data_IF_735886997753
#
_entry.id   IF_735886997753
#
_cell.length_a   1.000
_cell.length_b   1.000
_cell.length_c   1.000
_cell.angle_alpha   90.00
_cell.angle_beta   90.00
_cell.angle_gamma   90.00
#
_symmetry.space_group_name_H-M   'P 1'
#
loop_
_entity.id
_entity.type
_entity.pdbx_description
1 polymer ?
#
# COMPACT_ATOMS: atom_id res chain seq x y z
N UNK A 1 25.61 1.01 -5.11
CA UNK A 1 25.60 1.67 -4.04
C UNK A 1 24.37 2.98 -4.46
N UNK A 2 23.50 3.32 -3.32
CA UNK A 2 22.64 4.18 -3.70
C UNK A 2 23.03 5.15 -3.53
N UNK A 3 23.32 6.72 -4.57
CA UNK A 3 23.98 7.92 -4.26
C UNK A 3 22.65 8.87 -4.45
N UNK A 4 22.97 10.35 -4.28
CA UNK A 4 22.02 11.66 -4.60
C UNK A 4 21.42 11.56 -5.82
N UNK A 5 22.95 11.46 -6.86
CA UNK A 5 22.68 11.53 -8.16
C UNK A 5 21.48 10.87 -8.90
N UNK A 6 21.58 9.57 -8.69
CA UNK A 6 21.07 8.30 -8.81
C UNK A 6 19.33 8.55 -8.51
N UNK A 7 19.11 9.00 -7.12
CA UNK A 7 18.07 9.54 -6.15
C UNK A 7 17.11 10.36 -6.78
N UNK A 8 17.71 11.51 -6.95
CA UNK A 8 17.33 12.52 -8.67
C UNK A 8 17.19 12.27 -9.97
N UNK A 9 17.86 11.25 -9.99
CA UNK A 9 17.72 10.78 -11.60
C UNK A 9 16.21 9.60 -11.44
N UNK A 10 16.20 9.09 -10.57
CA UNK A 10 15.15 8.01 -10.61
C UNK A 10 13.79 8.61 -10.62
N UNK A 11 13.69 9.38 -9.37
CA UNK A 11 12.59 10.44 -9.14
C UNK A 11 12.28 11.47 -10.07
N UNK A 12 13.29 12.21 -11.42
CA UNK A 12 12.82 12.52 -12.36
C UNK A 12 11.77 11.60 -13.61
N UNK A 13 12.81 10.37 -13.88
CA UNK A 13 12.34 9.63 -14.51
C UNK A 13 10.86 9.06 -14.33
N UNK A 14 10.75 8.69 -12.80
CA UNK A 14 9.25 8.37 -12.31
C UNK A 14 8.28 9.70 -12.06
N UNK A 15 8.79 10.77 -12.03
CA UNK A 15 7.83 11.84 -12.01
C UNK A 15 7.16 12.12 -13.53
N UNK A 16 8.11 12.02 -14.76
CA UNK A 16 7.99 12.66 -16.39
C UNK A 16 6.84 11.01 -16.46
N UNK A 17 7.36 10.37 -16.17
CA UNK A 17 6.44 8.95 -16.82
C UNK A 17 4.84 9.39 -15.59
N UNK A 18 5.11 9.81 -14.49
CA UNK A 18 3.47 10.11 -14.13
C UNK A 18 2.86 11.42 -15.18
N UNK A 19 3.16 12.42 -15.04
CA UNK A 19 3.02 13.30 -15.83
C UNK A 19 2.66 12.48 -17.29
N UNK A 20 3.32 11.86 -17.92
CA UNK A 20 2.50 11.53 -19.48
C UNK A 20 1.40 10.54 -18.87
N UNK A 21 1.16 10.07 -18.26
CA UNK A 21 0.24 9.53 -17.97
C UNK A 21 -1.03 9.95 -17.30
N UNK A 22 -0.89 10.74 -16.19
CA UNK A 22 -2.08 11.80 -15.53
C UNK A 22 -2.28 12.93 -16.23
N UNK A 23 -1.09 13.24 -16.96
CA UNK A 23 -1.05 14.81 -17.46
C UNK A 23 -0.57 16.10 -16.42
N UNK A 24 -1.64 16.82 -15.66
CA UNK A 24 -1.17 17.70 -14.95
C UNK A 24 -1.51 17.12 -13.72
N UNK A 25 0.04 17.13 -13.30
CA UNK A 25 0.26 16.98 -11.29
C UNK A 25 -0.22 17.76 -10.84
N UNK A 26 -0.98 17.39 -9.76
CA UNK A 26 -1.18 17.89 -8.41
C UNK A 26 -0.02 17.59 -7.41
N UNK A 27 -0.31 19.16 -6.30
CA UNK A 27 0.97 18.74 -5.48
C UNK A 27 0.73 17.26 -4.51
N UNK A 28 -0.76 16.69 -4.66
CA UNK A 28 -0.55 15.66 -3.53
C UNK A 28 0.15 14.11 -4.65
N UNK A 29 -0.06 14.37 -6.15
CA UNK A 29 0.62 13.56 -6.58
C UNK A 29 2.09 13.04 -6.50
N UNK A 30 2.83 14.51 -6.59
CA UNK A 30 4.22 14.95 -6.41
C UNK A 30 4.32 13.89 -5.24
N UNK A 31 3.40 14.40 -4.09
CA UNK A 31 4.37 14.22 -2.87
C UNK A 31 4.31 12.35 -2.90
N UNK A 32 3.12 11.68 -3.15
CA UNK A 32 2.97 10.27 -3.63
C UNK A 32 4.35 9.95 -3.62
N UNK A 33 4.27 10.10 -5.11
CA UNK A 33 5.63 9.75 -5.78
C UNK A 33 7.29 9.95 -5.62
N UNK A 34 7.05 11.09 -4.72
CA UNK A 34 8.46 10.86 -4.41
C UNK A 34 8.62 10.57 -3.05
N UNK A 35 7.78 10.31 -2.37
CA UNK A 35 7.43 9.22 -1.39
C UNK A 35 8.07 7.77 -1.48
N UNK A 36 7.21 7.54 -2.85
CA UNK A 36 6.98 5.63 -2.94
C UNK A 36 8.22 5.59 -3.71
N UNK A 37 9.08 6.64 -4.37
CA UNK A 37 10.04 6.38 -5.56
C UNK A 37 11.59 6.03 -4.16
N UNK A 38 10.86 7.13 -3.19
CA UNK A 38 12.46 7.36 -1.88
C UNK A 38 12.79 6.00 -1.45
N UNK A 39 11.34 5.15 -1.05
CA UNK A 39 10.99 4.02 0.07
C UNK A 39 11.43 3.20 -0.58
N UNK A 40 11.16 2.74 -2.29
CA UNK A 40 11.44 1.77 -3.14
C UNK A 40 12.88 1.86 -3.48
N UNK A 41 13.51 2.79 -3.37
CA UNK A 41 15.53 2.89 -3.55
C UNK A 41 15.88 2.58 -2.29
N UNK A 42 15.60 3.30 -0.93
CA UNK A 42 16.14 2.88 0.11
C UNK A 42 15.73 1.43 0.20
N UNK A 43 14.47 1.08 0.01
CA UNK A 43 14.79 -0.80 0.21
C UNK A 43 15.39 -1.70 -0.40
N UNK A 44 15.62 -1.23 -1.80
CA UNK A 44 16.37 -2.05 -2.86
C UNK A 44 18.00 -2.00 -2.29
N UNK A 45 18.43 -1.07 -1.96
CA UNK A 45 19.38 -0.57 -1.91
C UNK A 45 19.84 -1.19 0.10
N UNK A 46 18.70 -1.09 0.81
CA UNK A 46 19.11 -1.47 1.91
C UNK A 46 18.22 -2.31 2.62
N UNK A 47 17.34 -2.71 2.46
CA UNK A 47 16.72 -4.02 2.64
C UNK A 47 16.98 -4.52 3.75
N UNK A 48 18.28 -5.56 3.77
CA UNK A 48 18.75 -6.32 5.22
C UNK A 48 19.21 -5.83 6.42
N UNK A 49 19.09 -4.12 6.10
CA UNK A 49 19.68 -2.93 6.82
C UNK A 49 18.10 -2.31 8.30
N UNK A 50 17.02 -2.56 7.30
CA UNK A 50 15.91 -1.95 7.55
C UNK A 50 15.18 -2.49 8.59
N UNK A 51 15.12 -2.18 9.59
CA UNK A 51 14.41 -2.25 10.69
C UNK A 51 12.84 -2.14 10.96
N UNK A 52 11.99 -3.47 10.90
CA UNK A 52 10.42 -3.13 10.39
C UNK A 52 9.18 -4.08 10.87
N UNK A 53 8.26 -4.00 11.16
CA UNK A 53 6.89 -4.07 12.02
C UNK A 53 5.73 -4.11 11.06
N UNK A 54 5.18 -5.36 11.81
CA UNK A 54 3.64 -5.17 11.31
C UNK A 54 2.48 -4.77 11.98
N UNK A 55 2.61 -4.68 13.42
CA UNK A 55 1.89 -3.91 14.06
C UNK A 55 2.46 -2.22 14.39
N UNK A 56 1.21 -1.46 14.02
CA UNK A 56 1.53 -0.13 13.73
C UNK A 56 1.85 0.75 15.06
N UNK A 57 1.83 -0.37 16.06
CA UNK A 57 1.55 0.52 17.59
C UNK A 57 3.10 0.31 18.22
N UNK A 58 4.29 -0.55 17.54
CA UNK A 58 5.14 -1.16 17.58
C UNK A 58 6.42 -0.36 16.70
N UNK A 59 5.84 0.41 15.46
CA UNK A 59 5.95 0.95 14.66
C UNK A 59 7.76 2.00 15.76
N UNK A 60 7.02 2.98 16.17
CA UNK A 60 7.83 3.86 16.85
C UNK A 60 9.52 3.90 16.90
N UNK A 61 9.48 2.43 17.34
CA UNK A 61 11.07 1.94 17.70
C UNK A 61 11.91 1.80 16.86
N UNK A 62 11.35 1.28 15.37
CA UNK A 62 11.54 0.60 14.38
C UNK A 62 11.83 2.64 13.08
N UNK A 63 11.30 3.31 13.21
CA UNK A 63 11.08 4.34 12.86
C UNK A 63 12.64 4.80 13.65
N UNK A 64 12.95 5.24 15.03
CA UNK A 64 13.72 5.78 15.40
C UNK A 64 15.03 4.92 15.12
N UNK A 65 15.22 3.50 14.58
CA UNK A 65 16.29 2.88 14.04
C UNK A 65 16.67 3.30 12.63
N UNK A 66 15.71 3.70 11.87
CA UNK A 66 15.42 3.81 10.64
C UNK A 66 15.63 5.32 10.27
N UNK A 67 15.69 6.43 11.34
CA UNK A 67 16.09 7.82 11.03
C UNK A 67 17.30 7.90 10.40
N UNK A 68 18.49 6.72 10.57
CA UNK A 68 19.64 6.87 9.68
C UNK A 68 19.49 7.10 8.21
N UNK A 69 18.09 6.75 7.95
CA UNK A 69 18.25 7.01 6.41
C UNK A 69 17.22 8.07 6.43
N UNK A 70 17.36 9.42 7.21
CA UNK A 70 16.54 10.03 6.81
C UNK A 70 17.55 11.68 5.71
N UNK A 71 18.80 11.19 5.98
CA UNK A 71 19.78 12.01 5.00
C UNK A 71 19.18 11.80 3.59
N UNK A 72 19.12 10.45 3.19
CA UNK A 72 18.64 10.07 1.83
C UNK A 72 17.19 10.13 1.71
N UNK A 73 16.76 10.17 2.60
CA UNK A 73 15.41 10.90 2.23
C UNK A 73 15.48 11.97 1.90
N UNK A 74 16.03 12.87 2.17
CA UNK A 74 16.33 14.48 1.82
C UNK A 74 16.24 15.09 0.44
N UNK A 75 17.57 13.70 0.18
CA UNK A 75 17.87 14.01 -1.01
C UNK A 75 16.40 14.11 -2.49
N UNK A 76 15.23 12.84 -1.75
CA UNK A 76 14.20 12.83 -2.85
C UNK A 76 13.98 14.38 -2.34
N UNK A 77 13.51 14.55 -1.52
CA UNK A 77 12.69 15.83 -1.00
C UNK A 77 12.98 17.24 -0.97
N UNK A 78 14.25 17.39 -1.52
CA UNK A 78 15.23 18.17 -1.60
C UNK A 78 14.85 18.68 -3.28
N UNK A 79 15.16 17.73 -3.61
CA UNK A 79 15.05 17.24 -5.32
C UNK A 79 13.86 17.98 -5.91
N UNK A 80 12.64 17.11 -4.91
CA UNK A 80 11.14 17.92 -5.27
C UNK A 80 11.12 19.03 -5.08
N UNK A 81 11.23 19.74 -4.04
CA UNK A 81 11.22 21.17 -3.74
C UNK A 81 12.10 22.04 -4.91
N UNK A 82 13.22 21.48 -5.30
CA UNK A 82 13.60 22.06 -7.04
C UNK A 82 13.22 21.70 -8.04
N UNK A 83 12.18 21.04 -8.08
CA UNK A 83 11.58 21.27 -9.56
C UNK A 83 10.04 21.72 -9.44
N UNK A 84 9.42 22.13 -7.78
CA UNK A 84 8.77 22.70 -7.71
C UNK A 84 8.49 23.44 -6.65
N UNK A 85 9.12 24.76 -6.84
CA UNK A 85 9.46 25.43 -5.58
C UNK A 85 8.08 26.39 -5.16
N UNK A 86 7.41 26.53 -6.18
CA UNK A 86 6.03 27.26 -5.83
C UNK A 86 5.04 26.31 -5.19
N UNK A 87 5.03 25.16 -5.23
CA UNK A 87 4.17 24.24 -4.60
C UNK A 87 4.85 23.29 -3.04
N UNK A 88 5.79 22.70 -3.39
CA UNK A 88 6.84 22.05 -2.58
C UNK A 88 7.74 22.75 -1.48
N UNK A 89 7.42 23.32 -0.62
CA UNK A 89 7.46 23.74 0.80
C UNK A 89 8.54 22.86 1.65
N UNK A 90 9.43 23.56 2.41
CA UNK A 90 10.27 23.07 3.32
C UNK A 90 9.56 22.43 4.15
N UNK A 91 7.74 22.94 4.54
CA UNK A 91 7.18 22.18 5.36
C UNK A 91 6.87 20.68 4.71
N UNK A 92 6.98 20.40 3.70
CA UNK A 92 6.66 19.39 2.90
C UNK A 92 7.71 18.46 2.82
N UNK A 93 8.89 19.09 2.69
CA UNK A 93 10.09 18.51 2.52
C UNK A 93 10.33 17.83 4.21
N UNK A 94 9.98 18.75 5.11
CA UNK A 94 10.31 17.71 6.75
C UNK A 94 9.32 16.57 6.70
N UNK A 95 7.86 17.24 6.50
CA UNK A 95 7.28 16.20 6.17
C UNK A 95 7.09 14.76 5.82
N UNK A 96 7.02 15.06 4.19
CA UNK A 96 7.63 13.72 3.56
C UNK A 96 8.79 13.07 3.65
N UNK A 97 9.78 13.35 4.29
CA UNK A 97 11.49 13.02 4.47
C UNK A 97 11.10 11.90 5.85
N UNK A 98 10.21 12.70 6.79
CA UNK A 98 9.89 11.72 7.74
C UNK A 98 8.88 10.55 7.45
N UNK A 99 7.48 10.39 6.85
CA UNK A 99 6.97 9.72 5.80
C UNK A 99 7.82 8.64 5.40
N UNK A 100 8.36 8.95 4.57
CA UNK A 100 9.43 7.96 3.65
C UNK A 100 10.26 7.14 5.20
N UNK A 101 10.99 8.06 6.23
CA UNK A 101 11.31 6.90 6.93
C UNK A 101 10.26 5.67 7.96
N UNK A 102 9.02 6.67 7.62
CA UNK A 102 8.25 6.06 8.74
C UNK A 102 7.31 4.79 7.79
N UNK A 103 7.53 4.93 6.38
CA UNK A 103 6.64 3.76 5.52
C UNK A 103 7.74 2.68 5.19
N UNK A 104 9.22 2.99 4.96
CA UNK A 104 10.22 2.10 5.04
C UNK A 104 9.68 0.91 6.36
N UNK A 105 9.98 1.40 7.40
CA UNK A 105 9.46 0.64 8.54
C UNK A 105 8.42 0.11 9.07
N UNK A 106 7.32 0.09 7.95
CA UNK A 106 6.18 -0.88 7.60
C UNK A 106 6.86 -2.18 6.83
N UNK A 107 6.76 -3.18 7.51
CA UNK A 107 6.83 -4.25 6.71
C UNK A 107 6.38 -4.68 5.51
N UNK A 108 5.18 -4.10 5.06
CA UNK A 108 4.20 -4.42 4.70
C UNK A 108 4.34 -3.31 3.04
N UNK A 109 5.45 -2.32 3.46
CA UNK A 109 5.85 -1.30 2.30
C UNK A 109 6.24 -2.03 1.06
N UNK A 110 6.83 -2.95 0.87
CA UNK A 110 7.41 -3.67 -0.72
C UNK A 110 6.22 -4.25 -1.26
N UNK A 111 5.43 -4.75 -0.17
CA UNK A 111 4.21 -5.60 -1.16
C UNK A 111 3.19 -4.42 -1.58
N UNK A 112 3.36 -3.36 -1.03
CA UNK A 112 2.47 -1.67 -1.40
C UNK A 112 3.32 -1.35 -2.46
N UNK A 113 4.52 -1.13 -1.98
CA UNK A 113 5.16 -0.60 -3.65
C UNK A 113 4.72 -1.35 -5.18
N UNK A 114 5.13 -2.51 -4.83
CA UNK A 114 4.40 -3.51 -6.23
C UNK A 114 3.43 -3.46 -6.59
N UNK A 115 2.12 -3.05 -5.73
CA UNK A 115 0.81 -2.45 -6.17
C UNK A 115 1.25 -1.13 -6.35
N UNK A 116 1.55 -0.30 -6.28
CA UNK A 116 1.56 1.17 -6.44
C UNK A 116 2.18 1.05 -8.19
N UNK A 117 3.43 0.81 -8.35
CA UNK A 117 4.61 0.79 -9.36
C UNK A 117 3.85 0.21 -10.37
N UNK A 118 3.11 -1.17 -10.19
CA UNK A 118 2.44 -1.65 -10.89
C UNK A 118 1.32 -0.71 -11.27
N UNK A 119 -0.07 -0.46 -11.00
CA UNK A 119 -0.94 0.45 -11.27
C UNK A 119 -1.02 1.45 -11.50
N UNK A 120 0.23 2.55 -11.06
CA UNK A 120 0.50 4.05 -11.03
C UNK A 120 1.49 4.08 -12.60
N UNK A 121 2.66 2.86 -13.08
CA UNK A 121 3.62 2.80 -13.91
C UNK A 121 3.57 1.68 -14.62
N UNK A 122 2.87 1.09 -14.77
CA UNK A 122 2.32 -0.42 -15.07
C UNK A 122 3.83 -0.86 -15.30
N UNK A 123 4.47 -1.15 -14.42
CA UNK A 123 6.17 -1.71 -14.25
C UNK A 123 6.17 -2.46 -12.79
N UNK A 124 6.52 -4.11 -13.17
CA UNK A 124 6.87 -4.44 -11.49
C UNK A 124 8.71 -4.18 -11.48
N UNK A 125 8.47 -4.05 -10.15
CA UNK A 125 9.23 -3.68 -9.15
C UNK A 125 10.45 -4.75 -8.91
N UNK A 126 10.27 -6.47 -8.80
CA UNK A 126 10.64 -7.45 -8.71
C UNK A 126 9.74 -8.69 -9.61
N UNK A 127 10.72 -9.54 -9.52
CA UNK A 127 9.87 -11.29 -10.21
C UNK A 127 8.87 -11.88 -9.95
N UNK A 128 8.10 -11.21 -8.80
CA UNK A 128 7.00 -12.30 -7.93
C UNK A 128 5.55 -11.83 -9.23
N UNK A 129 5.42 -12.94 -9.25
CA UNK A 129 4.36 -12.70 -10.59
C UNK A 129 2.97 -12.36 -9.20
N UNK A 130 2.32 -11.18 -9.57
CA UNK A 130 1.06 -10.77 -9.35
C UNK A 130 -0.18 -11.08 -9.79
N UNK A 131 -1.41 -11.55 -9.12
CA UNK A 131 -2.80 -11.71 -9.91
C UNK A 131 -3.87 -10.54 -9.03
N UNK A 132 -4.03 -9.51 -9.94
CA UNK A 132 -4.77 -8.42 -9.52
C UNK A 132 -6.29 -8.17 -9.46
N UNK A 133 -6.88 -8.35 -8.51
CA UNK A 133 -8.79 -8.27 -8.95
C UNK A 133 -9.08 -6.87 -8.16
N UNK A 134 -9.97 -6.40 -8.84
CA UNK A 134 -10.57 -5.02 -8.43
C UNK A 134 -11.93 -5.25 -9.08
N UNK A 135 -12.90 -5.03 -7.75
CA UNK A 135 -14.06 -4.40 -8.18
C UNK A 135 -14.54 -3.23 -7.84
N UNK A 136 -15.83 -2.59 -7.85
CA UNK A 136 -16.47 -1.69 -7.19
C UNK A 136 -17.71 -2.33 -6.55
N UNK A 137 -17.54 -1.90 -5.31
CA UNK A 137 -19.08 -2.85 -4.13
C UNK A 137 -20.02 -1.36 -4.30
N UNK A 138 -21.18 -1.21 -3.83
CA UNK A 138 -22.05 -0.24 -4.21
C UNK A 138 -23.01 -0.53 -2.95
N UNK A 139 -22.95 -1.51 -2.54
CA UNK A 139 -23.63 -2.03 -1.14
C UNK A 139 -23.26 -2.50 -0.32
N UNK A 140 -23.12 -2.48 1.29
CA UNK A 140 -22.18 -3.07 2.00
C UNK A 140 -23.15 -3.31 3.46
N UNK A 141 -22.96 -4.39 3.90
CA UNK A 141 -23.80 -5.32 5.11
C UNK A 141 -22.87 -5.19 6.47
N UNK A 142 -22.94 -4.44 7.08
CA UNK A 142 -22.42 -4.38 8.70
C UNK A 142 -22.72 -5.38 9.54
N UNK A 143 -22.09 -6.35 10.25
CA UNK A 143 -22.65 -7.18 10.89
C UNK A 143 -21.92 -6.79 12.37
N UNK A 144 -22.31 -6.55 13.73
CA UNK A 144 -21.60 -7.01 14.85
C UNK A 144 -22.25 -8.18 15.86
N UNK A 145 -21.20 -9.03 16.40
CA UNK A 145 -21.71 -9.73 17.36
C UNK A 145 -22.94 -10.64 16.35
N UNK A 146 -22.47 -10.40 15.08
CA UNK A 146 -23.38 -11.51 14.33
C UNK A 146 -24.61 -10.64 13.68
N UNK A 147 -24.98 -9.84 14.29
CA UNK A 147 -26.47 -8.94 14.02
C UNK A 147 -25.93 -7.93 12.78
N UNK A 148 -26.92 -8.08 12.37
CA UNK A 148 -27.04 -6.82 10.67
C UNK A 148 -27.04 -5.44 11.88
N UNK A 149 -25.84 -4.44 11.65
CA UNK A 149 -26.26 -2.98 12.41
C UNK A 149 -26.27 -2.37 11.10
N UNK A 150 -26.28 -2.72 10.01
CA UNK A 150 -26.19 -1.25 8.65
C UNK A 150 -26.31 -2.42 7.46
N UNK A 151 -26.98 -1.28 6.90
CA UNK A 151 -27.15 -1.78 5.32
C UNK A 151 -26.47 -0.28 5.05
N UNK A 152 -25.38 -0.15 4.31
CA UNK A 152 -24.69 1.04 3.30
C UNK A 152 -24.75 1.26 2.09
N UNK A 153 -25.46 2.18 1.49
CA UNK A 153 -25.56 2.07 -0.11
C UNK A 153 -24.20 3.72 0.14
N UNK A 154 -22.61 3.32 -0.72
CA UNK A 154 -21.72 4.12 -0.89
C UNK A 154 -20.48 3.24 -1.68
N UNK A 155 -19.92 4.43 -2.70
CA UNK A 155 -19.09 3.30 -3.47
C UNK A 155 -17.88 2.89 -3.01
N UNK A 156 -17.46 1.75 -3.06
CA UNK A 156 -16.53 1.41 -2.57
C UNK A 156 -15.52 0.19 -3.82
N UNK A 157 -14.39 0.63 -3.72
CA UNK A 157 -13.24 -0.10 -4.55
C UNK A 157 -12.50 -0.87 -3.71
N UNK A 158 -12.82 -2.35 -4.07
CA UNK A 158 -12.14 -3.42 -3.17
C UNK A 158 -10.88 -3.78 -4.46
N UNK A 159 -9.68 -3.76 -3.62
CA UNK A 159 -8.44 -4.29 -4.43
C UNK A 159 -7.66 -5.29 -3.93
N UNK A 160 -7.47 -6.29 -4.45
CA UNK A 160 -7.00 -7.53 -4.22
C UNK A 160 -5.64 -8.25 -4.95
N UNK A 161 -4.68 -7.72 -4.33
CA UNK A 161 -3.63 -8.47 -5.30
C UNK A 161 -3.02 -9.55 -4.60
N UNK A 162 -3.01 -10.64 -4.99
CA UNK A 162 -2.23 -11.93 -4.87
C UNK A 162 -0.50 -12.09 -5.34
N UNK A 163 -0.36 -12.35 -4.50
CA UNK A 163 1.35 -13.20 -4.79
C UNK A 163 1.45 -14.20 -4.32
N UNK A 164 2.26 -14.98 -4.52
CA UNK A 164 2.72 -16.72 -3.87
C UNK A 164 1.79 -17.53 -4.35
N UNK A 165 1.19 -17.70 -5.93
CA UNK A 165 0.02 -18.72 -5.83
C UNK A 165 -0.82 -18.00 -5.06
N UNK A 166 -1.21 -17.24 -4.64
CA UNK A 166 -2.59 -16.79 -3.89
C UNK A 166 -2.32 -17.46 -2.05
N UNK A 167 -1.18 -17.66 -1.82
CA UNK A 167 -1.02 -17.57 -0.83
C UNK A 167 -1.05 -16.60 0.17
N UNK A 168 -0.43 -15.33 -0.49
CA UNK A 168 -0.09 -13.79 0.14
C UNK A 168 -1.43 -12.91 -1.13
N UNK A 169 -2.25 -12.03 0.11
CA UNK A 169 -3.07 -10.82 -0.94
C UNK A 169 -2.31 -9.67 0.07
N UNK A 170 -2.50 -8.36 -0.79
CA UNK A 170 -2.61 -7.35 -0.41
C UNK A 170 -3.94 -6.77 -0.74
N UNK A 171 -4.32 -6.10 0.25
CA UNK A 171 -6.08 -6.00 0.05
C UNK A 171 -6.09 -4.37 0.61
N UNK A 172 -6.62 -3.38 -0.07
CA UNK A 172 -7.21 -2.12 0.38
C UNK A 172 -8.72 -2.08 -0.34
N UNK A 173 -9.76 -0.95 0.18
CA UNK A 173 -10.36 -1.03 0.63
C UNK A 173 -10.74 0.86 -0.04
N UNK A 174 -10.89 1.14 -1.14
CA UNK A 174 -10.67 2.76 -0.75
C UNK A 174 -12.37 3.18 -0.93
N UNK A 175 -12.52 4.62 -0.18
CA UNK A 175 -12.11 5.40 0.73
C UNK A 175 -11.29 4.87 1.91
N UNK A 176 -11.52 3.66 2.78
CA UNK A 176 -12.37 3.54 4.09
C UNK A 176 -10.89 2.41 4.85
N UNK A 177 -10.36 1.58 3.75
CA UNK A 177 -9.00 0.57 4.19
C UNK A 177 -8.28 1.10 3.88
N UNK A 178 -6.72 1.56 4.15
CA UNK A 178 -5.74 1.26 3.69
C UNK A 178 -5.17 -0.31 3.32
N UNK A 179 -4.00 -0.12 2.45
CA UNK A 179 -3.58 -1.79 2.13
C UNK A 179 -3.13 -2.43 3.21
N UNK A 180 -3.79 -3.24 3.43
CA UNK A 180 -3.27 -4.42 4.27
C UNK A 180 -2.87 -5.64 3.62
N UNK A 181 -1.70 -6.48 4.50
CA UNK A 181 -1.18 -7.73 3.90
C UNK A 181 -1.39 -8.59 4.60
N UNK A 182 -1.57 -9.97 4.20
CA UNK A 182 -2.88 -11.06 4.71
C UNK A 182 -2.18 -12.60 3.79
N UNK A 183 -2.03 -13.38 4.99
CA UNK A 183 -1.93 -15.14 4.41
C UNK A 183 -3.26 -15.84 4.42
N UNK A 184 -3.03 -16.51 3.31
CA UNK A 184 -4.20 -17.58 3.25
C UNK A 184 -3.66 -18.40 4.62
N UNK A 185 -5.00 -18.36 5.22
CA UNK A 185 -4.82 -19.08 6.82
C UNK A 185 -6.03 -20.67 6.03
N UNK A 186 -6.89 -20.26 5.47
CA UNK A 186 -7.55 -21.78 4.98
C UNK A 186 -7.95 -21.42 3.57
N UNK A 187 -8.41 -22.82 2.63
CA UNK A 187 -8.54 -23.25 1.42
C UNK A 187 -9.72 -23.77 1.38
N UNK A 188 -11.27 -23.47 1.05
CA UNK A 188 -12.08 -24.18 0.81
C UNK A 188 -13.19 -24.42 -0.24
N UNK A 189 -12.21 -25.56 -1.39
CA UNK A 189 -12.85 -25.16 -2.48
C UNK A 189 -12.73 -23.72 -3.35
N UNK A 190 -13.78 -22.93 -3.52
CA UNK A 190 -13.81 -21.03 -4.28
C UNK A 190 -13.02 -20.63 -2.77
N UNK A 191 -13.47 -20.95 -1.95
CA UNK A 191 -13.48 -20.20 -0.34
C UNK A 191 -11.66 -19.76 0.18
N UNK A 192 -11.69 -18.62 0.01
CA UNK A 192 -10.18 -18.45 0.28
C UNK A 192 -10.06 -17.45 1.91
N UNK A 193 -9.62 -17.88 2.94
CA UNK A 193 -9.63 -17.27 4.04
C UNK A 193 -8.16 -17.12 4.39
N UNK A 194 -8.72 -15.76 4.92
CA UNK A 194 -6.84 -14.24 4.97
C UNK A 194 -6.66 -14.00 6.59
N UNK A 195 -5.90 -14.60 7.16
CA UNK A 195 -5.33 -13.84 8.44
C UNK A 195 -4.48 -12.67 8.02
N UNK A 196 -4.72 -11.26 8.33
CA UNK A 196 -4.20 -10.00 8.57
C UNK A 196 -2.53 -10.32 8.87
N UNK A 197 -1.67 -9.93 8.60
CA UNK A 197 -0.59 -9.70 9.37
C UNK A 197 -0.88 -8.31 10.42
N UNK A 198 -1.70 -8.02 10.13
CA UNK A 198 -1.75 -6.73 11.67
C UNK A 198 -3.39 -7.73 12.24
N UNK A 199 -2.85 -7.95 13.24
CA UNK A 199 -4.02 -9.48 13.79
C UNK A 199 -5.18 -8.74 14.14
N UNK A 200 -5.88 -7.23 14.06
CA UNK A 200 -6.92 -6.77 13.88
C UNK A 200 -8.11 -7.13 12.73
N UNK A 201 -7.44 -7.35 11.52
CA UNK A 201 -8.17 -7.65 10.52
C UNK A 201 -7.73 -9.27 9.84
N UNK A 202 -9.24 -10.05 9.01
CA UNK A 202 -8.89 -10.50 8.51
C UNK A 202 -9.96 -10.64 7.18
N UNK A 203 -9.91 -11.92 6.34
CA UNK A 203 -10.76 -11.73 5.27
C UNK A 203 -11.07 -12.65 4.66
N UNK A 204 -12.09 -13.35 3.79
CA UNK A 204 -12.48 -14.01 3.03
C UNK A 204 -13.36 -13.97 1.73
N UNK A 205 -12.65 -14.21 0.78
CA UNK A 205 -12.82 -14.37 -0.34
C UNK A 205 -13.09 -15.96 -1.21
N UNK A 206 -14.65 -15.22 -1.52
CA UNK A 206 -15.36 -16.10 -2.66
C UNK A 206 -14.97 -15.98 -4.15
N UNK A 207 -14.25 -16.62 -4.71
CA UNK A 207 -14.13 -16.65 -5.68
C UNK A 207 -14.44 -17.68 -7.08
N UNK A 208 -15.23 -17.28 -8.36
CA UNK A 208 -16.07 -18.15 -9.35
C UNK A 208 -15.00 -19.05 -10.07
N UNK A 209 -15.50 -19.70 -10.80
CA UNK A 209 -14.60 -20.64 -11.77
C UNK A 209 -13.65 -19.70 -12.93
N UNK A 210 -14.04 -18.81 -12.98
CA UNK A 210 -12.23 -17.81 -13.67
C UNK A 210 -12.06 -16.94 -12.68
N UNK A 211 -11.20 -17.55 -11.59
CA UNK A 211 -10.76 -16.76 -10.85
C UNK A 211 -11.55 -15.54 -10.35
N UNK A 212 -12.49 -14.89 -10.42
CA UNK A 212 -13.19 -13.84 -10.52
C UNK A 212 -14.07 -13.90 -8.77
N UNK A 213 -13.54 -12.42 -8.20
CA UNK A 213 -14.13 -12.17 -6.61
C UNK A 213 -15.39 -12.53 -6.81
N UNK A 214 -16.61 -13.09 -6.43
CA UNK A 214 -18.19 -13.16 -6.16
C UNK A 214 -18.27 -12.34 -5.37
N UNK A 215 -17.65 -12.89 -3.97
CA UNK A 215 -18.17 -12.31 -2.55
C UNK A 215 -16.82 -11.94 -1.75
N UNK A 216 -16.64 -10.85 -0.97
CA UNK A 216 -15.48 -10.26 -0.08
C UNK A 216 -15.94 -10.01 0.82
N UNK A 217 -15.68 -10.51 2.17
CA UNK A 217 -15.99 -10.12 3.57
C UNK A 217 -14.47 -9.72 4.31
N UNK A 218 -14.65 -8.26 4.72
CA UNK A 218 -13.94 -7.86 5.54
C UNK A 218 -14.57 -8.37 7.27
N UNK A 219 -13.41 -8.88 8.02
CA UNK A 219 -13.42 -8.94 9.78
C UNK A 219 -12.57 -8.45 10.45
N UNK A 220 -12.98 -7.93 11.57
CA UNK A 220 -12.60 -7.33 12.52
C UNK A 220 -12.40 -8.06 13.78
N UNK A 221 -11.80 -9.43 14.37
CA UNK A 221 -12.28 -10.88 14.94
C UNK A 221 -12.26 -9.68 16.24
N UNK A 222 -11.23 -9.06 16.84
CA UNK A 222 -11.17 -7.99 18.05
C UNK A 222 -12.28 -7.05 18.44
N UNK A 223 -13.08 -6.99 17.28
CA UNK A 223 -14.34 -6.40 17.21
C UNK A 223 -15.68 -7.06 16.99
N UNK A 224 -15.62 -7.78 16.79
CA UNK A 224 -16.36 -9.12 16.28
C UNK A 224 -17.44 -8.31 15.58
N UNK A 225 -17.06 -7.53 14.31
CA UNK A 225 -17.02 -6.68 13.43
C UNK A 225 -16.96 -7.78 12.17
N UNK A 226 -18.04 -7.73 11.49
CA UNK A 226 -17.94 -8.56 9.61
C UNK A 226 -18.62 -7.15 8.40
N UNK A 227 -17.65 -7.09 7.30
CA UNK A 227 -18.60 -6.09 6.40
C UNK A 227 -18.13 -6.66 5.38
N UNK A 228 -19.62 -7.37 4.85
CA UNK A 228 -19.67 -8.24 3.42
C UNK A 228 -19.77 -6.87 2.15
N UNK A 229 -19.08 -7.06 1.35
CA UNK A 229 -19.26 -6.11 0.27
C UNK A 229 -19.61 -6.82 -0.85
N UNK A 230 -20.16 -5.93 -1.82
CA UNK A 230 -20.92 -6.94 -2.94
C UNK A 230 -20.33 -6.55 -4.11
N UNK A 231 -20.11 -7.29 -5.41
CA UNK A 231 -19.95 -7.21 -6.28
C UNK A 231 -20.36 -6.99 -7.29
#
# INVERSE_FOLDING_TARGET
MLTQQIAEQKLYESLADLQQKKGNLILQDVETETINVACLLILENHRQQISSHHDINQLQNHVNANMRFHDIALWFTNYTARLFPQDYTQNHVATASFMIVQNISWAGMWDFLREYFFRTHGRAIDNVESDMCIFDSVRHERYENNLMVNNSIADRKVIVNFTDEKRRAMISIEPTLSAKSARLSRRNGNQLEYAGEDPDYAFQITVNRFDQIERFILKMPNRRLEIIYYV
#
